data_IF_246117460513
#
_entry.id   IF_246117460513
#
_cell.length_a   1.000
_cell.length_b   1.000
_cell.length_c   1.000
_cell.angle_alpha   90.00
_cell.angle_beta   90.00
_cell.angle_gamma   90.00
#
_symmetry.space_group_name_H-M   'P 1'
#
loop_
_entity.id
_entity.type
_entity.pdbx_description
1 polymer ?
#
# COMPACT_ATOMS: atom_id res chain seq x y z
N UNK A 1 9.96 5.95 4.92
CA UNK A 1 9.43 4.50 4.68
C UNK A 1 9.38 4.69 3.23
N UNK A 2 9.66 3.55 2.48
CA UNK A 2 10.14 3.61 0.51
C UNK A 2 8.66 3.31 0.76
N UNK A 3 7.62 3.98 -0.40
CA UNK A 3 6.42 3.82 -0.82
C UNK A 3 6.11 2.49 -1.18
N UNK A 4 7.39 1.65 -1.76
CA UNK A 4 7.53 0.30 -2.39
C UNK A 4 7.28 -0.25 -1.17
N UNK A 5 8.36 -0.20 0.20
CA UNK A 5 8.02 -1.24 1.27
C UNK A 5 6.67 -0.90 1.51
N UNK A 6 6.09 0.04 1.68
CA UNK A 6 4.70 0.53 2.74
C UNK A 6 3.72 -0.29 1.32
N UNK A 7 3.68 -0.57 0.21
CA UNK A 7 3.01 -1.33 -0.46
C UNK A 7 3.30 -2.46 -0.80
N UNK A 8 4.47 -3.41 -0.55
CA UNK A 8 4.81 -4.60 -0.29
C UNK A 8 4.05 -5.15 0.88
N UNK A 9 4.16 -4.41 2.08
CA UNK A 9 3.64 -4.71 3.41
C UNK A 9 1.93 -4.93 3.36
N UNK A 10 1.51 -4.22 2.54
CA UNK A 10 -0.18 -4.14 2.38
C UNK A 10 -0.64 -4.97 0.64
N UNK A 11 1.02 -5.10 0.23
CA UNK A 11 0.28 -6.47 -1.22
C UNK A 11 0.06 -7.75 -0.59
N UNK A 12 0.46 -8.21 0.44
CA UNK A 12 0.40 -9.69 1.06
C UNK A 12 -0.91 -9.68 1.42
N UNK A 13 -2.16 -8.36 1.80
CA UNK A 13 -3.42 -8.18 2.47
C UNK A 13 -4.06 -7.97 1.51
N UNK A 14 -4.55 -8.53 -0.16
CA UNK A 14 -5.72 -8.02 -1.33
C UNK A 14 -6.54 -6.79 -0.62
N UNK A 15 -7.15 -7.82 0.81
CA UNK A 15 -8.07 -6.97 1.11
C UNK A 15 -7.87 -5.11 1.62
N UNK A 16 -6.51 -5.17 1.99
CA UNK A 16 -6.15 -4.25 2.81
C UNK A 16 -5.51 -2.87 1.92
N UNK A 17 -4.98 -3.56 0.19
CA UNK A 17 -4.50 -2.80 -0.76
C UNK A 17 -5.80 -2.32 -1.43
N UNK A 18 -6.78 -3.39 -1.44
CA UNK A 18 -7.97 -2.84 -2.08
C UNK A 18 -8.96 -1.43 -1.42
N UNK A 19 -9.26 -1.34 0.35
CA UNK A 19 -9.32 -0.57 0.89
C UNK A 19 -8.34 0.85 0.75
N UNK A 20 -7.39 0.61 0.35
CA UNK A 20 -6.56 1.97 0.46
C UNK A 20 -6.21 2.04 -0.73
N UNK A 21 -6.74 1.64 -1.98
CA UNK A 21 -7.32 2.42 -3.17
C UNK A 21 -8.53 3.49 -3.01
N UNK A 22 -9.32 2.87 -2.35
CA UNK A 22 -10.76 3.73 -2.30
C UNK A 22 -10.85 4.42 -0.73
N UNK A 23 -10.06 4.63 0.12
CA UNK A 23 -9.67 5.26 1.12
C UNK A 23 -8.95 6.12 1.11
N UNK A 24 -9.93 7.36 1.44
CA UNK A 24 -8.81 8.71 1.78
C UNK A 24 -7.80 9.02 2.38
N UNK A 25 -6.81 10.03 2.67
CA UNK A 25 -5.52 9.69 3.15
C UNK A 25 -5.50 9.33 4.43
N UNK A 26 -6.71 10.18 5.44
CA UNK A 26 -6.69 9.63 6.70
C UNK A 26 -6.99 8.19 6.85
N UNK A 27 -8.50 7.49 5.98
CA UNK A 27 -8.24 6.51 6.17
C UNK A 27 -7.40 5.32 6.10
N UNK A 28 -6.11 5.86 5.12
CA UNK A 28 -5.23 5.16 4.71
C UNK A 28 -4.20 4.95 5.43
N UNK A 29 -4.00 6.27 6.36
CA UNK A 29 -2.93 6.20 7.30
C UNK A 29 -3.42 5.00 8.55
N UNK A 30 -4.93 5.23 9.18
CA UNK A 30 -5.55 4.18 9.72
C UNK A 30 -5.35 3.11 9.26
N UNK A 31 -5.79 2.50 8.25
CA UNK A 31 -5.49 1.16 8.05
C UNK A 31 -4.06 1.03 7.73
N UNK A 32 -3.50 1.47 7.14
CA UNK A 32 -1.46 1.44 7.38
C UNK A 32 -1.18 0.73 8.92
N UNK A 33 -1.41 2.02 10.00
CA UNK A 33 -1.41 1.67 11.09
C UNK A 33 -2.02 0.56 11.66
N UNK A 34 -2.82 0.09 11.74
CA UNK A 34 -3.62 -0.90 11.92
C UNK A 34 -3.17 -2.60 11.09
N UNK A 35 -2.55 -2.23 10.60
CA UNK A 35 -1.07 -3.41 9.52
C UNK A 35 -0.12 -3.48 10.22
N UNK A 36 0.18 -2.40 10.70
CA UNK A 36 1.65 -2.45 11.68
C UNK A 36 2.60 -1.40 11.04
N UNK A 37 2.27 -0.52 9.53
CA UNK A 37 2.46 0.19 8.93
C UNK A 37 2.81 1.51 9.52
N UNK A 38 4.04 1.93 10.28
CA UNK A 38 3.67 3.32 10.60
C UNK A 38 4.58 4.67 9.68
N UNK A 39 3.15 5.14 8.97
CA UNK A 39 3.33 5.81 7.73
C UNK A 39 3.32 7.27 8.07
N UNK A 40 3.54 8.55 7.58
CA UNK A 40 3.25 9.38 7.75
C UNK A 40 2.32 10.28 6.12
N UNK A 41 1.27 11.36 6.81
CA UNK A 41 0.74 11.85 5.64
C UNK A 41 1.26 11.92 4.06
N UNK A 42 2.43 12.23 4.09
CA UNK A 42 3.50 12.45 2.93
C UNK A 42 3.75 11.15 2.71
N UNK A 43 4.03 9.89 3.40
CA UNK A 43 4.11 8.76 2.66
C UNK A 43 2.74 8.00 2.09
N UNK A 44 1.96 8.38 3.28
CA UNK A 44 -0.17 7.48 2.62
C UNK A 44 -0.05 8.43 1.29
N UNK A 45 0.12 10.27 0.81
CA UNK A 45 -0.40 10.03 -0.16
C UNK A 45 0.56 9.69 -1.63
N UNK A 46 2.00 9.70 -1.45
CA UNK A 46 2.83 8.72 -2.31
C UNK A 46 2.07 7.50 -2.20
N UNK A 47 1.53 6.29 -1.15
CA UNK A 47 1.20 5.25 -1.71
C UNK A 47 -0.29 5.61 -2.65
N UNK A 48 -0.92 6.11 -2.18
CA UNK A 48 -2.75 6.81 -2.98
C UNK A 48 -1.96 7.12 -4.33
N UNK A 49 -1.24 7.90 -4.27
CA UNK A 49 -0.60 8.76 -5.70
C UNK A 49 0.21 7.48 -6.73
N UNK A 50 0.78 6.68 -6.38
CA UNK A 50 1.56 5.29 -6.52
C UNK A 50 0.31 4.25 -7.29
N UNK A 51 -0.74 3.87 -6.20
CA UNK A 51 -1.51 3.07 -6.35
C UNK A 51 -2.66 3.79 -7.50
N UNK A 52 -2.70 4.99 -8.03
CA UNK A 52 -3.91 5.78 -8.73
C UNK A 52 -3.21 6.00 -9.95
N UNK A 53 -2.02 6.23 -10.11
CA UNK A 53 -1.42 6.64 -11.44
C UNK A 53 -1.04 5.08 -11.91
N UNK A 54 -1.61 4.06 -11.69
CA UNK A 54 -1.42 2.88 -12.17
C UNK A 54 0.01 2.29 -12.54
N UNK A 55 0.69 3.07 -11.78
CA UNK A 55 2.42 3.25 -11.80
C UNK A 55 3.03 1.63 -11.09
N UNK A 56 2.07 1.19 -10.46
CA UNK A 56 1.89 -0.06 -9.54
C UNK A 56 1.04 -0.88 -9.41
N UNK A 57 0.97 -1.71 -10.49
CA UNK A 57 0.17 -2.27 -10.76
C UNK A 57 -0.09 -3.51 -9.96
N UNK A 58 -1.86 -3.43 -9.84
CA UNK A 58 -2.02 -4.66 -8.56
C UNK A 58 -1.36 -6.24 -9.04
N UNK A 59 -1.35 -6.73 -10.65
CA UNK A 59 0.18 -7.69 -11.05
C UNK A 59 1.48 -7.36 -10.22
N UNK A 60 2.16 -5.96 -10.29
CA UNK A 60 3.47 -6.13 -9.69
C UNK A 60 3.14 -6.13 -8.14
N UNK A 61 1.87 -5.33 -7.55
CA UNK A 61 1.93 -5.76 -6.20
C UNK A 61 1.85 -7.31 -6.10
N UNK A 62 1.20 -8.01 -6.51
CA UNK A 62 1.15 -9.51 -6.63
C UNK A 62 2.43 -10.27 -7.01
N UNK A 63 3.48 -9.86 -7.69
CA UNK A 63 4.78 -10.12 -7.90
C UNK A 63 5.46 -10.17 -6.80
N UNK A 64 5.76 -8.70 -6.22
CA UNK A 64 6.35 -8.48 -5.00
C UNK A 64 6.19 -8.81 -4.11
N UNK A 65 4.89 -9.42 -3.50
CA UNK A 65 4.65 -9.80 -2.69
C UNK A 65 4.72 -11.33 -2.39
N UNK A 66 4.27 -12.16 -3.59
CA UNK A 66 4.64 -13.58 -3.85
C UNK A 66 5.91 -13.93 -4.23
N UNK A 67 6.94 -12.92 -4.27
CA UNK A 67 8.09 -12.94 -4.25
C UNK A 67 8.92 -13.32 -3.59
N UNK A 68 8.26 -12.55 -2.42
CA UNK A 68 8.55 -12.00 -0.65
C UNK A 68 8.37 -13.73 0.55
N UNK A 69 7.00 -13.76 -0.42
CA UNK A 69 6.65 -15.52 0.46
C UNK A 69 6.87 -16.60 -0.53
N UNK A 70 8.51 -16.80 -0.63
CA UNK A 70 8.33 -18.10 -1.12
C UNK A 70 9.67 -18.30 -0.50
#
# INVERSE_FOLDING_TARGET
MDVKDIITKVAGNEDLLDKLKSADVNQAKELLDKAGVKVDEADVKKVKDALADGKIDMKEIKDIAGGIFK
#
